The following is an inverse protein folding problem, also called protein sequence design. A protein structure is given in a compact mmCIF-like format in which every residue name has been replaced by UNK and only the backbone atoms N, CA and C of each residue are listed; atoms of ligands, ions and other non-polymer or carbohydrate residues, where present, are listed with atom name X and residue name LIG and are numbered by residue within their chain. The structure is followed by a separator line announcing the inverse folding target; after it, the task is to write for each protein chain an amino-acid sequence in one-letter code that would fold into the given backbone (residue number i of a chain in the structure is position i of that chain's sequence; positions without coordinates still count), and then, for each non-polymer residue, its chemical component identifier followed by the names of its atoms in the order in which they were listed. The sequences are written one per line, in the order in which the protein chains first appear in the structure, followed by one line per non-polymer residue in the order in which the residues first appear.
data_IF_048677619978
#
_entry.id   IF_048677619978
#
_cell.length_a   1.000
_cell.length_b   1.000
_cell.length_c   1.000
_cell.angle_alpha   90.00
_cell.angle_beta   90.00
_cell.angle_gamma   90.00
#
_symmetry.space_group_name_H-M   'P 1'
#
loop_
_entity.id
_entity.type
_entity.pdbx_description
1 polymer ?
#
# COMPACT_ATOMS: atom_id res chain seq x y z
N UNK A 1 9.35 -14.30 15.19
CA UNK A 1 8.50 -15.07 16.67
C UNK A 1 9.40 -14.87 17.31
N UNK A 2 10.25 -15.47 17.35
CA UNK A 2 11.31 -15.82 19.08
C UNK A 2 11.59 -14.66 19.64
N UNK A 3 11.68 -13.67 18.67
CA UNK A 3 11.98 -12.20 19.50
C UNK A 3 10.67 -11.73 20.05
N UNK A 4 9.79 -11.75 19.52
CA UNK A 4 8.64 -11.15 19.94
C UNK A 4 8.05 -11.75 20.82
N UNK A 5 8.25 -13.04 21.70
CA UNK A 5 8.09 -14.01 22.19
C UNK A 5 8.74 -13.45 23.63
N UNK A 6 10.28 -13.43 23.18
CA UNK A 6 11.33 -12.75 24.72
C UNK A 6 11.13 -11.20 24.74
N UNK A 7 10.43 -10.60 24.13
CA UNK A 7 10.13 -9.38 24.33
C UNK A 7 8.67 -9.26 25.29
N UNK A 8 7.89 -10.00 25.12
CA UNK A 8 6.57 -10.10 25.49
C UNK A 8 6.76 -10.73 26.81
N UNK A 9 7.49 -11.94 27.11
CA UNK A 9 7.55 -12.98 28.51
C UNK A 9 8.97 -12.22 29.54
N UNK A 10 10.16 -11.70 28.72
CA UNK A 10 11.30 -11.36 29.50
C UNK A 10 12.10 -12.56 29.55
N UNK A 11 13.41 -12.52 29.53
CA UNK A 11 14.57 -13.56 29.22
C UNK A 11 15.57 -13.37 30.48
N UNK A 12 16.57 -13.76 31.26
CA UNK A 12 17.40 -13.93 32.02
C UNK A 12 18.14 -12.89 31.52
N UNK A 13 18.29 -11.86 30.23
CA UNK A 13 19.12 -11.35 29.49
C UNK A 13 18.43 -10.05 28.96
N UNK A 14 17.02 -10.21 28.95
CA UNK A 14 15.60 -9.21 28.00
C UNK A 14 14.74 -8.97 29.23
N UNK A 15 14.75 -7.67 29.44
CA UNK A 15 13.14 -7.34 30.39
C UNK A 15 12.34 -7.64 29.48
N UNK A 16 11.61 -7.71 30.13
CA UNK A 16 9.83 -7.82 29.26
C UNK A 16 9.15 -6.03 28.97
N UNK A 17 8.49 -6.08 28.31
CA UNK A 17 8.44 -4.76 27.22
C UNK A 17 6.57 -4.58 27.49
N UNK A 18 6.26 -3.21 27.21
CA UNK A 18 5.27 -3.07 28.33
C UNK A 18 4.48 -2.84 26.39
N UNK A 19 4.83 -2.62 25.42
CA UNK A 19 4.71 -2.51 24.05
C UNK A 19 5.84 -3.22 23.01
N UNK A 20 5.02 -3.93 21.50
CA UNK A 20 6.08 -4.34 20.77
C UNK A 20 5.03 -3.28 19.06
N UNK A 21 5.84 -2.99 18.65
CA UNK A 21 5.67 -2.31 17.95
C UNK A 21 6.95 -2.46 16.11
N UNK A 22 6.61 -2.22 15.06
CA UNK A 22 7.10 -2.93 13.92
C UNK A 22 6.64 -3.36 12.74
N UNK A 23 6.71 -3.80 11.69
CA UNK A 23 6.93 -4.47 10.50
C UNK A 23 7.04 -6.45 10.94
N UNK A 24 6.32 -7.04 9.97
CA UNK A 24 6.95 -8.60 10.45
C UNK A 24 6.44 -9.50 9.43
N UNK A 25 7.05 -10.67 8.45
CA UNK A 25 6.49 -11.74 8.20
C UNK A 25 5.35 -12.15 8.82
N UNK A 26 4.71 -12.93 8.16
CA UNK A 26 3.23 -13.77 8.54
C UNK A 26 3.64 -14.29 10.45
N UNK A 27 4.82 -14.63 10.23
CA UNK A 27 5.46 -15.22 11.33
C UNK A 27 5.35 -14.17 12.79
N UNK A 28 6.44 -13.02 12.62
CA UNK A 28 5.90 -11.91 13.58
C UNK A 28 4.14 -11.27 13.90
N UNK A 29 3.42 -11.56 12.25
CA UNK A 29 1.77 -11.24 12.53
C UNK A 29 1.15 -12.36 13.71
N UNK A 30 1.52 -13.19 13.60
CA UNK A 30 0.60 -14.16 14.33
C UNK A 30 1.48 -14.27 15.53
N UNK A 31 2.42 -14.44 16.27
CA UNK A 31 3.13 -13.95 17.10
C UNK A 31 2.77 -12.87 17.83
N UNK A 32 2.41 -11.82 16.99
CA UNK A 32 1.64 -10.22 17.63
C UNK A 32 0.17 -10.86 17.95
N UNK A 33 -0.67 -11.65 17.04
CA UNK A 33 -1.63 -11.89 17.37
C UNK A 33 -1.90 -12.80 18.89
N UNK A 34 -1.02 -14.06 18.83
CA UNK A 34 -1.30 -14.84 20.07
C UNK A 34 -0.78 -14.28 21.00
N UNK A 35 0.02 -13.10 21.38
CA UNK A 35 0.26 -12.61 22.78
C UNK A 35 -0.66 -10.66 22.95
N UNK A 36 -0.95 -10.38 21.94
CA UNK A 36 -2.21 -9.14 22.04
C UNK A 36 -3.19 -10.10 23.52
N UNK A 37 -2.91 -8.28 24.65
CA UNK A 37 -3.29 -9.07 25.68
C UNK A 37 -2.29 -9.33 26.61
N UNK A 38 -0.91 -10.04 26.52
CA UNK A 38 -0.25 -10.11 27.42
C UNK A 38 0.42 -8.94 26.66
N UNK A 39 1.00 -8.11 25.94
CA UNK A 39 2.15 -7.21 25.91
C UNK A 39 1.16 -6.27 24.98
N UNK A 40 0.92 -5.06 25.22
CA UNK A 40 0.14 -4.04 24.14
C UNK A 40 1.18 -4.43 22.63
N UNK A 41 0.45 -4.26 21.24
CA UNK A 41 1.13 -4.18 19.89
C UNK A 41 0.68 -3.04 19.28
N UNK A 42 1.46 -3.11 18.13
CA UNK A 42 0.81 -2.10 17.09
C UNK A 42 -1.21 -2.33 16.21
N UNK A 43 -0.32 -3.39 15.37
CA UNK A 43 -1.40 -4.04 14.73
C UNK A 43 -1.30 -5.41 14.32
N UNK A 44 -1.71 -6.21 13.80
CA UNK A 44 -1.36 -7.54 12.78
C UNK A 44 -1.60 -7.33 11.70
N UNK A 45 -0.63 -6.84 10.87
CA UNK A 45 -0.16 -6.43 9.60
C UNK A 45 -0.68 -7.75 8.84
N UNK A 46 -1.46 -7.44 7.68
CA UNK A 46 -1.99 -8.41 6.77
C UNK A 46 -0.92 -8.59 5.62
N UNK A 47 -0.92 -8.97 3.95
CA UNK A 47 0.40 -8.13 3.10
C UNK A 47 -0.08 -7.03 2.94
N UNK A 48 0.85 -6.59 2.44
CA UNK A 48 0.70 -4.87 1.81
C UNK A 48 0.04 -4.77 0.67
N UNK A 49 -0.51 -3.85 0.48
CA UNK A 49 -1.72 -3.38 -0.43
C UNK A 49 -1.29 -2.07 -0.83
N UNK A 50 -1.19 -1.64 -2.35
CA UNK A 50 -1.45 -0.34 -2.77
C UNK A 50 -2.64 -0.16 -3.69
N UNK A 51 -3.79 0.32 -3.66
CA UNK A 51 -4.67 0.85 -4.83
C UNK A 51 -4.37 2.31 -5.07
N UNK A 52 -4.01 2.43 -6.96
CA UNK A 52 -3.75 3.53 -7.30
C UNK A 52 -5.02 4.22 -8.12
N UNK A 53 -5.74 5.07 -7.98
CA UNK A 53 -6.54 5.68 -8.91
C UNK A 53 -5.68 6.70 -9.69
N UNK A 54 -5.91 6.17 -11.26
CA UNK A 54 -5.30 6.98 -12.51
C UNK A 54 -5.60 7.59 -13.15
N UNK A 55 -5.78 8.10 -13.93
CA UNK A 55 -6.18 9.12 -15.18
C UNK A 55 -5.29 9.14 -16.54
N UNK A 56 -6.12 9.10 -17.28
CA UNK A 56 -5.31 9.18 -19.07
C UNK A 56 -3.80 10.02 -18.39
N UNK A 57 -4.16 11.45 -18.24
CA UNK A 57 -3.11 12.11 -18.14
C UNK A 57 -1.34 11.98 -17.32
N UNK A 58 -1.62 10.70 -16.86
CA UNK A 58 -0.16 10.10 -16.75
C UNK A 58 0.28 9.20 -17.27
N UNK A 59 1.37 9.17 -16.66
CA UNK A 59 2.45 7.99 -17.94
C UNK A 59 1.97 6.51 -17.10
N UNK A 60 1.81 5.52 -18.29
CA UNK A 60 1.11 4.45 -17.79
C UNK A 60 2.80 3.49 -17.20
N UNK A 61 3.89 3.71 -17.77
CA UNK A 61 4.65 2.79 -17.32
C UNK A 61 5.50 3.33 -15.51
N UNK A 62 5.35 4.50 -15.05
CA UNK A 62 5.40 5.51 -13.99
C UNK A 62 4.12 4.28 -13.18
N UNK A 63 2.89 4.59 -13.07
CA UNK A 63 1.98 3.49 -12.98
C UNK A 63 2.30 2.08 -12.44
N UNK A 64 2.62 1.43 -13.92
CA UNK A 64 3.15 -0.03 -13.70
C UNK A 64 4.21 0.16 -12.70
N UNK A 65 5.38 0.90 -12.06
CA UNK A 65 6.08 0.92 -11.88
C UNK A 65 5.66 0.88 -10.12
N UNK A 66 4.85 1.68 -10.07
CA UNK A 66 4.57 1.84 -8.57
C UNK A 66 3.35 0.87 -8.18
N UNK A 67 2.67 0.17 -9.04
CA UNK A 67 2.30 -1.34 -8.92
C UNK A 67 2.89 -2.52 -8.80
N UNK A 68 4.06 -2.34 -9.21
CA UNK A 68 5.19 -3.67 -8.77
C UNK A 68 6.09 -3.11 -7.69
N UNK A 69 5.99 -2.07 -7.70
CA UNK A 69 6.94 -1.96 -6.44
C UNK A 69 6.38 -2.75 -5.28
N UNK A 70 5.04 -2.61 -5.16
CA UNK A 70 4.09 -2.97 -3.58
C UNK A 70 4.37 -4.78 -4.60
N UNK A 71 3.90 -5.12 -5.27
CA UNK A 71 3.97 -6.58 -6.14
C UNK A 71 5.31 -7.35 -5.61
N UNK A 72 6.21 -6.71 -5.51
CA UNK A 72 7.85 -7.44 -5.34
C UNK A 72 8.17 -7.36 -3.68
N UNK A 73 7.55 -7.10 -2.57
CA UNK A 73 7.42 -6.90 -1.47
C UNK A 73 6.71 -8.52 -1.40
N UNK A 74 5.72 -9.18 -1.50
CA UNK A 74 5.36 -10.56 -0.78
C UNK A 74 4.52 -11.06 -2.02
N UNK A 75 4.24 -12.64 -2.06
CA UNK A 75 4.00 -13.18 -3.43
C UNK A 75 2.27 -13.14 -2.81
N UNK A 76 1.50 -12.79 -1.70
CA UNK A 76 0.46 -12.22 -1.62
C UNK A 76 -0.23 -10.91 -1.35
N UNK A 77 1.06 -9.72 -2.02
CA UNK A 77 0.77 -8.69 -2.00
C UNK A 77 -0.49 -7.71 -3.17
N UNK A 78 -1.22 -7.06 -2.63
CA UNK A 78 -2.43 -6.27 -3.31
C UNK A 78 -1.83 -5.38 -3.85
N UNK A 79 -2.05 -5.15 -5.82
CA UNK A 79 -2.00 -4.26 -6.49
C UNK A 79 -3.08 -3.78 -6.80
N UNK A 80 -3.74 -3.28 -7.05
CA UNK A 80 -4.80 -2.67 -7.58
C UNK A 80 -4.73 -1.41 -8.48
N UNK A 81 -5.37 -1.38 -9.87
CA UNK A 81 -5.23 -0.04 -10.44
C UNK A 81 -6.71 0.49 -10.98
N UNK A 82 -7.70 1.46 -10.10
CA UNK A 82 -8.52 2.15 -10.86
C UNK A 82 -8.48 3.00 -12.35
N UNK A 83 -9.01 2.91 -13.44
CA UNK A 83 -8.95 3.96 -13.88
C UNK A 83 -10.11 4.56 -15.21
N UNK A 84 -10.42 5.50 -15.26
CA UNK A 84 -12.03 5.76 -16.41
C UNK A 84 -11.32 5.79 -17.75
N UNK A 85 -9.80 4.80 -18.04
CA UNK A 85 -9.98 4.96 -19.59
C UNK A 85 -9.28 3.53 -19.50
N UNK A 86 -9.57 2.44 -20.72
CA UNK A 86 -9.52 1.53 -20.89
C UNK A 86 -8.25 1.33 -21.43
N UNK A 87 -8.87 2.09 -22.64
CA UNK A 87 -7.02 2.22 -23.31
C UNK A 87 -5.71 2.70 -22.48
N UNK A 88 -5.53 3.69 -21.66
CA UNK A 88 -4.66 3.84 -20.69
C UNK A 88 -4.26 2.17 -19.48
N UNK A 89 -5.74 1.93 -19.09
CA UNK A 89 -5.72 0.22 -18.13
C UNK A 89 -4.58 -0.95 -19.25
N UNK A 90 -4.78 -1.01 -20.33
CA UNK A 90 -4.28 -2.04 -21.59
C UNK A 90 -2.80 -1.17 -21.56
N UNK A 91 -2.39 0.23 -21.76
CA UNK A 91 -1.09 0.38 -21.76
C UNK A 91 -0.13 0.51 -20.16
N UNK A 92 -1.11 -0.08 -19.50
CA UNK A 92 0.02 -0.31 -18.14
C UNK A 92 0.09 -1.49 -17.91
N UNK A 93 -1.06 -2.13 -18.67
CA UNK A 93 -0.91 -3.74 -18.22
C UNK A 93 0.34 -4.36 -19.07
N UNK A 94 0.08 -3.38 -20.38
CA UNK A 94 1.72 -4.03 -20.96
C UNK A 94 3.30 -3.66 -20.66
N UNK A 95 3.04 -2.56 -19.86
CA UNK A 95 4.53 -1.78 -19.19
C UNK A 95 4.62 -3.14 -18.14
N UNK A 96 3.53 -2.99 -17.20
CA UNK A 96 3.55 -4.69 -16.02
C UNK A 96 4.47 -5.55 -16.93
N UNK A 97 3.94 -6.43 -18.16
CA UNK A 97 4.36 -7.24 -18.58
C UNK A 97 5.86 -7.20 -18.78
N UNK A 98 6.43 -5.89 -19.74
CA UNK A 98 7.50 -5.70 -19.64
C UNK A 98 8.48 -5.42 -18.58
N UNK A 99 7.94 -4.97 -17.85
CA UNK A 99 8.68 -4.69 -16.04
C UNK A 99 9.03 -6.10 -15.36
N UNK A 100 8.11 -6.87 -15.45
CA UNK A 100 8.29 -8.34 -14.88
C UNK A 100 9.26 -8.94 -15.55
N UNK A 101 9.58 -8.90 -16.76
CA UNK A 101 10.68 -9.58 -17.80
C UNK A 101 12.39 -9.25 -16.64
N UNK A 102 12.54 -7.65 -16.46
CA UNK A 102 13.27 -7.28 -15.66
C UNK A 102 14.15 -7.17 -14.60
N UNK A 103 12.83 -7.31 -13.62
CA UNK A 103 13.18 -7.03 -12.10
C UNK A 103 13.47 -8.13 -11.42
N UNK A 104 14.30 -7.76 -10.36
CA UNK A 104 15.41 -9.02 -9.88
C UNK A 104 14.39 -9.60 -8.77
N UNK A 105 13.46 -9.74 -8.56
CA UNK A 105 12.40 -10.52 -7.48
C UNK A 105 11.32 -10.79 -8.51
N UNK A 106 11.27 -10.89 -10.10
CA UNK A 106 10.39 -11.36 -10.80
C UNK A 106 9.38 -12.04 -10.37
N UNK A 107 10.28 -13.33 -9.74
CA UNK A 107 8.98 -14.41 -9.53
C UNK A 107 7.84 -14.27 -8.63
N UNK A 108 8.41 -13.41 -6.92
CA UNK A 108 7.65 -12.77 -6.29
C UNK A 108 6.34 -11.79 -7.19
N UNK A 109 7.32 -11.20 -7.57
CA UNK A 109 6.04 -9.52 -8.33
C UNK A 109 4.79 -10.85 -9.19
N UNK A 110 5.53 -11.52 -9.76
CA UNK A 110 4.80 -12.12 -10.97
C UNK A 110 3.42 -12.77 -10.52
N UNK A 111 3.96 -13.86 -9.23
CA UNK A 111 2.89 -14.65 -8.88
C UNK A 111 1.75 -13.07 -7.97
N UNK A 112 2.59 -12.38 -7.40
CA UNK A 112 1.73 -11.61 -6.74
C UNK A 112 0.78 -10.57 -7.91
N UNK A 113 0.94 -10.15 -8.46
CA UNK A 113 0.38 -9.43 -9.88
C UNK A 113 -0.79 -10.98 -10.35
N UNK A 114 -0.24 -11.45 -11.10
CA UNK A 114 -0.95 -12.81 -11.55
C UNK A 114 -2.22 -13.08 -10.63
N UNK A 115 -1.96 -13.36 -9.27
CA UNK A 115 -2.76 -14.02 -8.56
C UNK A 115 -4.02 -12.35 -7.92
N UNK A 116 -2.80 -12.04 -7.09
CA UNK A 116 -3.74 -10.38 -6.43
C UNK A 116 -3.62 -9.31 -7.63
N UNK A 117 -3.24 -8.79 -8.64
CA UNK A 117 -3.86 -7.74 -8.77
C UNK A 117 -4.54 -7.76 -9.79
N UNK A 118 -5.11 -6.33 -9.68
CA UNK A 118 -6.76 -5.97 -10.33
C UNK A 118 -6.55 -4.58 -11.01
N UNK A 119 -7.25 -4.74 -12.19
CA UNK A 119 -7.28 -3.30 -13.05
C UNK A 119 -8.82 -2.95 -13.07
N UNK A 120 -9.69 -2.36 -12.54
CA UNK A 120 -10.90 -1.90 -12.03
C UNK A 120 -11.11 -0.92 -13.37
N UNK A 121 -12.00 -0.47 -14.13
CA UNK A 121 -12.59 0.06 -15.03
C UNK A 121 -13.82 0.60 -14.62
N UNK A 122 -13.74 2.02 -14.72
CA UNK A 122 -14.67 2.73 -14.50
C UNK A 122 -15.73 3.90 -14.95
N UNK A 123 -16.02 4.33 -15.03
CA UNK A 123 -17.17 5.19 -16.30
C UNK A 123 -16.73 6.42 -15.89
N UNK A 124 -16.69 6.93 -14.44
CA UNK A 124 -16.57 8.40 -13.97
C UNK A 124 -15.69 8.20 -13.11
N UNK A 125 -14.59 9.17 -12.55
CA UNK A 125 -13.38 9.03 -11.95
C UNK A 125 -14.03 8.93 -10.16
N UNK A 126 -15.62 9.62 -9.84
CA UNK A 126 -15.96 10.06 -8.69
C UNK A 126 -16.50 8.53 -8.34
N UNK A 127 -16.77 7.53 -9.03
CA UNK A 127 -17.14 6.11 -8.59
C UNK A 127 -16.14 5.56 -8.21
N UNK A 128 -14.89 5.95 -8.43
CA UNK A 128 -13.65 5.31 -7.22
C UNK A 128 -13.74 5.75 -5.77
N UNK A 129 -14.56 6.45 -5.00
CA UNK A 129 -14.87 6.87 -3.46
C UNK A 129 -15.00 5.39 -2.95
N UNK A 130 -16.29 4.98 -3.61
CA UNK A 130 -16.93 3.85 -3.10
C UNK A 130 -16.33 2.30 -2.74
N UNK A 131 -15.34 2.43 -4.45
CA UNK A 131 -14.78 1.21 -4.58
C UNK A 131 -13.34 0.93 -3.35
N UNK A 132 -12.67 2.65 -2.85
CA UNK A 132 -11.73 2.83 -2.28
C UNK A 132 -12.17 2.46 -0.59
N UNK A 133 -13.22 3.30 -0.12
CA UNK A 133 -14.00 3.03 1.14
C UNK A 133 -14.10 1.67 1.29
N UNK A 134 -15.13 0.31 -0.13
CA UNK A 134 -14.89 -0.67 0.48
C UNK A 134 -13.96 -2.06 0.64
N UNK A 135 -12.60 -0.93 0.29
CA UNK A 135 -11.46 -2.05 -0.34
C UNK A 135 -10.73 -1.89 0.88
N UNK A 136 -10.80 -0.59 1.06
CA UNK A 136 -9.65 0.37 2.72
C UNK A 136 -7.83 -0.16 2.70
N UNK A 137 -7.41 0.04 1.36
CA UNK A 137 -6.08 -0.12 1.40
C UNK A 137 -5.01 0.63 2.12
N UNK A 138 -4.23 -0.16 1.94
CA UNK A 138 -3.10 0.14 3.05
C UNK A 138 -2.50 1.55 2.40
N UNK A 139 -2.11 2.03 1.26
CA UNK A 139 -1.96 2.68 0.31
C UNK A 139 -2.41 3.28 -0.23
N UNK A 140 -3.10 4.41 -0.40
CA UNK A 140 -3.56 4.85 -1.44
C UNK A 140 -3.30 5.94 -2.77
N UNK A 141 -2.97 5.75 -3.76
CA UNK A 141 -2.49 6.74 -4.30
C UNK A 141 -3.59 7.78 -5.53
N UNK A 142 -3.47 8.66 -4.90
CA UNK A 142 -4.68 9.52 -6.05
C UNK A 142 -3.85 9.86 -7.24
N UNK A 143 -3.47 9.84 -8.42
CA UNK A 143 -2.68 10.08 -9.57
C UNK A 143 -4.03 10.29 -10.27
N UNK A 144 -4.43 11.95 -9.70
CA UNK A 144 -5.29 12.76 -10.31
C UNK A 144 -5.39 13.80 -10.66
N UNK A 145 -6.52 14.50 -11.33
CA UNK A 145 -6.79 15.82 -11.16
C UNK A 145 -7.70 16.51 -10.28
N UNK A 146 -7.09 17.22 -9.54
CA UNK A 146 -7.39 18.13 -8.70
C UNK A 146 -7.85 17.14 -7.28
N UNK A 147 -7.30 15.92 -6.48
CA UNK A 147 -6.74 14.99 -5.56
C UNK A 147 -7.53 15.24 -4.57
N UNK A 148 -7.37 16.77 -3.77
CA UNK A 148 -7.71 17.18 -2.57
C UNK A 148 -9.37 17.47 -2.66
N UNK A 149 -9.97 16.95 -4.03
CA UNK A 149 -11.69 17.19 -3.84
C UNK A 149 -12.23 15.94 -3.15
N UNK A 150 -11.50 14.82 -3.28
CA UNK A 150 -11.46 13.80 -3.11
C UNK A 150 -11.64 13.22 -1.61
N UNK A 151 -10.62 13.96 -1.09
CA UNK A 151 -9.94 13.79 0.22
C UNK A 151 -11.27 13.42 1.39
N UNK A 152 -12.85 14.31 1.56
CA UNK A 152 -13.50 14.67 2.32
C UNK A 152 -14.53 13.41 2.21
N UNK A 153 -14.36 12.60 1.17
CA UNK A 153 -15.07 11.40 0.83
C UNK A 153 -14.94 10.18 1.62
N UNK A 154 -13.37 10.23 1.49
CA UNK A 154 -12.69 8.82 1.40
C UNK A 154 -12.55 8.30 3.13
N UNK A 155 -13.25 7.29 3.59
CA UNK A 155 -13.32 7.28 5.18
C UNK A 155 -12.41 6.27 5.27
N UNK A 156 -11.61 5.39 4.40
CA UNK A 156 -10.65 4.06 4.59
C UNK A 156 -9.94 4.26 3.74
N UNK A 157 -8.78 4.37 4.21
CA UNK A 157 -7.12 4.43 3.94
C UNK A 157 -5.74 4.60 5.03
N UNK A 158 -5.21 3.66 4.91
CA UNK A 158 -4.10 3.47 5.81
C UNK A 158 -3.18 5.18 5.91
N UNK A 159 -2.51 5.07 4.65
CA UNK A 159 -2.04 6.59 3.86
C UNK A 159 -2.58 7.01 2.63
N UNK A 160 -2.61 8.22 2.61
CA UNK A 160 -3.08 9.01 1.53
C UNK A 160 -1.83 9.75 0.72
N UNK A 161 -1.54 9.41 -0.86
CA UNK A 161 -0.65 9.98 -1.19
C UNK A 161 -1.22 10.68 -2.74
N UNK A 162 -0.94 12.14 -2.91
CA UNK A 162 -1.71 12.71 -3.95
C UNK A 162 -0.64 13.76 -5.08
N UNK A 163 -1.41 13.17 -5.90
CA UNK A 163 -0.75 13.33 -7.37
C UNK A 163 0.58 12.96 -8.12
N UNK A 164 0.64 13.27 -9.16
CA UNK A 164 0.95 12.09 -10.02
C UNK A 164 2.76 11.92 -10.14
N UNK A 165 3.19 12.54 -8.80
CA UNK A 165 4.42 12.38 -8.67
C UNK A 165 5.06 11.96 -7.12
N UNK A 166 3.86 11.52 -6.46
CA UNK A 166 4.21 11.00 -5.20
C UNK A 166 3.65 9.71 -4.75
N UNK A 167 4.53 8.50 -5.63
CA UNK A 167 4.57 7.15 -5.37
C UNK A 167 4.55 7.24 -3.96
N UNK A 168 4.02 5.62 -3.78
CA UNK A 168 3.91 5.21 -2.54
C UNK A 168 5.26 4.96 -1.81
N UNK A 169 6.37 4.32 -2.34
CA UNK A 169 7.74 4.08 -2.17
C UNK A 169 8.26 5.26 -1.26
N UNK A 170 7.68 6.47 -1.51
CA UNK A 170 8.25 7.84 -0.60
C UNK A 170 7.78 7.44 1.00
N UNK A 171 6.56 7.24 0.94
CA UNK A 171 6.19 6.80 2.56
C UNK A 171 7.30 6.59 3.39
N UNK A 172 7.81 4.88 2.96
CA UNK A 172 8.81 4.32 3.58
C UNK A 172 10.21 5.06 3.74
N UNK A 173 10.43 5.99 2.81
CA UNK A 173 12.14 6.71 2.84
C UNK A 173 11.64 7.95 3.44
N UNK A 174 11.27 9.11 2.92
CA UNK A 174 11.39 10.24 3.24
C UNK A 174 10.30 11.15 3.90
N UNK A 175 8.97 10.61 3.65
CA UNK A 175 7.89 11.73 3.82
C UNK A 175 7.57 11.75 5.64
N UNK A 176 8.29 10.27 6.51
CA UNK A 176 8.12 10.63 7.97
C UNK A 176 6.50 10.09 8.29
N UNK A 177 5.72 9.23 7.31
CA UNK A 177 4.58 8.78 8.27
C UNK A 177 4.94 7.28 8.55
N UNK A 178 3.89 6.97 9.58
CA UNK A 178 4.12 5.28 10.13
C UNK A 178 4.09 4.25 9.09
N UNK A 179 5.00 3.86 9.09
CA UNK A 179 5.51 2.28 8.30
C UNK A 179 4.16 1.16 8.33
N UNK A 180 4.03 0.93 9.59
CA UNK A 180 2.74 0.13 10.37
C UNK A 180 1.92 0.58 10.01
N UNK A 181 0.76 0.08 8.96
CA UNK A 181 -0.16 0.71 8.74
C UNK A 181 -1.63 -0.36 8.65
N UNK A 182 -2.75 0.09 8.64
CA UNK A 182 -3.68 -0.64 9.02
C UNK A 182 -3.73 -1.84 7.31
N UNK A 183 -4.45 -3.28 7.09
CA UNK A 183 -4.27 -3.98 5.95
C UNK A 183 -5.58 -4.90 6.49
N UNK A 184 -5.74 -5.81 5.27
CA UNK A 184 -6.91 -6.41 5.14
C UNK A 184 -8.41 -5.99 5.46
N UNK A 185 -8.70 -4.36 5.18
CA UNK A 185 -9.67 -3.58 4.91
C UNK A 185 -9.80 -3.20 6.23
N UNK A 186 -9.15 -3.29 7.36
CA UNK A 186 -8.88 -2.18 8.38
C UNK A 186 -8.35 -1.16 8.90
N UNK A 187 -8.26 -0.25 7.61
CA UNK A 187 -7.95 1.00 7.30
C UNK A 187 -9.14 1.68 7.65
N UNK A 188 -9.93 1.78 9.03
CA UNK A 188 -10.96 2.77 9.37
C UNK A 188 -10.23 4.11 9.71
N UNK A 189 -10.66 4.99 9.07
CA UNK A 189 -9.82 6.71 9.83
C UNK A 189 -8.74 6.95 10.46
N UNK A 190 -7.63 6.36 9.37
CA UNK A 190 -6.36 6.39 9.72
C UNK A 190 -5.41 7.62 8.50
N UNK A 191 -5.21 8.65 8.19
CA UNK A 191 -5.28 8.87 7.08
C UNK A 191 -3.51 10.22 7.60
N UNK A 192 -2.55 9.70 6.66
CA UNK A 192 -1.71 10.46 6.53
C UNK A 192 -1.92 10.97 4.98
N UNK A 193 -1.90 12.06 5.05
CA UNK A 193 -1.83 13.01 3.46
C UNK A 193 -0.43 13.54 2.97
N UNK A 194 0.18 12.91 1.98
CA UNK A 194 1.24 13.02 1.55
C UNK A 194 1.27 13.70 0.34
N UNK A 195 1.90 15.07 0.06
CA UNK A 195 1.60 15.98 -1.18
C UNK A 195 3.63 15.89 -1.38
N UNK A 196 3.77 15.70 -2.71
CA UNK A 196 4.86 16.15 -3.29
C UNK A 196 4.61 17.66 -4.24
N UNK A 197 5.79 18.62 -4.13
CA UNK A 197 5.58 19.95 -4.95
C UNK A 197 5.35 19.34 -6.46
N UNK A 198 5.05 20.03 -7.36
CA UNK A 198 4.55 19.43 -8.81
C UNK A 198 5.74 20.27 -9.49
N UNK A 199 6.36 21.22 -8.70
CA UNK A 199 7.08 21.76 -9.81
C UNK A 199 8.31 21.77 -8.30
N UNK A 200 9.81 21.93 -8.76
CA UNK A 200 10.68 22.18 -8.87
C UNK A 200 10.87 23.64 -8.77
N UNK A 201 10.54 24.68 -8.49
CA UNK A 201 10.70 25.89 -8.65
C UNK A 201 12.42 25.97 -8.52
N UNK A 202 13.15 26.30 -10.20
CA UNK A 202 14.02 26.75 -10.35
C UNK A 202 13.91 27.89 -9.57
#
# INVERSE_FOLDING_TARGET
AHAIAALAFGTKDLKKVDKIVGPGNAYVAEAKRQLFGKVGIDSVAGPSEVLIVADNKNNPEWIAIDLLSQAEHDENAQSILITNDEKFAKNVENHIVKLLETLPRKQIASSSWYNNGLIIIIDHINECIDIINKIAPEHLELCIENPKLYLDDINNAGSIFLGNYTPEAIGDYIAGPNHVLPTEGTATVSYTHLTLPTKASV
#
